data_IF_842558078907
#
_entry.id   IF_842558078907
#
_cell.length_a   1.000
_cell.length_b   1.000
_cell.length_c   1.000
_cell.angle_alpha   90.00
_cell.angle_beta   90.00
_cell.angle_gamma   90.00
#
_symmetry.space_group_name_H-M   'P 1'
#
loop_
_entity.id
_entity.type
_entity.pdbx_description
1 polymer ?
#
# COMPACT_ATOMS: atom_id res chain seq x y z
N UNK A 1 -35.02 -65.77 -26.23
CA UNK A 1 -36.32 -65.28 -25.33
C UNK A 1 -36.59 -63.87 -26.04
N UNK A 2 -37.75 -63.84 -26.74
CA UNK A 2 -39.30 -63.63 -26.33
C UNK A 2 -39.10 -62.13 -25.05
N UNK A 3 -39.78 -61.09 -25.68
CA UNK A 3 -41.26 -60.66 -26.09
C UNK A 3 -41.35 -59.14 -26.49
N UNK A 4 -41.78 -59.24 -27.89
CA UNK A 4 -42.89 -58.80 -28.05
C UNK A 4 -43.24 -56.84 -27.99
N UNK A 5 -43.73 -56.14 -29.28
CA UNK A 5 -44.42 -55.25 -29.49
C UNK A 5 -44.77 -53.99 -29.03
N UNK A 6 -44.56 -53.00 -29.14
CA UNK A 6 -45.86 -52.42 -29.87
C UNK A 6 -45.59 -51.23 -30.74
N UNK A 7 -46.30 -50.92 -31.62
CA UNK A 7 -46.92 -49.99 -32.54
C UNK A 7 -47.56 -49.21 -32.01
N UNK A 8 -47.13 -47.43 -32.17
CA UNK A 8 -48.13 -46.91 -31.91
C UNK A 8 -47.54 -45.25 -32.40
N UNK A 9 -48.76 -44.95 -33.45
CA UNK A 9 -49.23 -43.89 -34.85
C UNK A 9 -49.46 -42.25 -34.00
N UNK A 10 -49.02 -41.60 -35.01
CA UNK A 10 -49.30 -40.07 -34.47
C UNK A 10 -50.45 -39.90 -33.79
N UNK A 11 -49.70 -39.00 -32.87
CA UNK A 11 -50.91 -38.37 -31.91
C UNK A 11 -50.03 -37.12 -31.78
N UNK A 12 -50.66 -36.50 -32.42
CA UNK A 12 -50.44 -34.26 -32.21
C UNK A 12 -50.72 -33.98 -31.15
N UNK A 13 -50.03 -33.57 -29.76
CA UNK A 13 -50.50 -32.95 -28.64
C UNK A 13 -49.60 -31.83 -29.30
N UNK A 14 -50.26 -30.73 -28.73
CA UNK A 14 -49.56 -29.39 -28.84
C UNK A 14 -48.53 -29.14 -28.10
N UNK A 15 -47.36 -28.35 -28.54
CA UNK A 15 -46.57 -27.94 -27.74
C UNK A 15 -46.99 -26.72 -26.87
N UNK A 16 -47.68 -27.31 -25.70
CA UNK A 16 -47.50 -25.37 -24.70
C UNK A 16 -46.11 -25.44 -25.05
N UNK A 17 -45.48 -24.51 -25.77
CA UNK A 17 -44.44 -23.56 -25.27
C UNK A 17 -44.94 -23.23 -23.86
N UNK A 18 -44.22 -23.31 -23.32
CA UNK A 18 -44.33 -22.30 -22.12
C UNK A 18 -43.92 -20.80 -21.88
N UNK A 19 -44.43 -19.48 -23.19
CA UNK A 19 -44.03 -18.48 -22.71
C UNK A 19 -43.78 -18.14 -21.51
N UNK A 20 -43.24 -18.36 -20.78
CA UNK A 20 -42.92 -17.33 -18.79
C UNK A 20 -41.73 -17.01 -20.06
N UNK A 21 -41.37 -16.02 -20.46
CA UNK A 21 -40.46 -15.25 -21.32
C UNK A 21 -40.64 -14.16 -19.57
N UNK A 22 -39.76 -13.54 -18.69
CA UNK A 22 -39.23 -13.28 -17.46
C UNK A 22 -39.24 -11.69 -18.38
N UNK A 23 -40.36 -10.93 -18.69
CA UNK A 23 -40.38 -9.61 -18.58
C UNK A 23 -40.80 -8.57 -17.75
N UNK A 24 -40.33 -9.23 -16.46
CA UNK A 24 -40.52 -8.84 -15.05
C UNK A 24 -38.90 -7.23 -14.54
N UNK A 25 -37.84 -8.21 -15.62
CA UNK A 25 -36.79 -8.00 -14.83
C UNK A 25 -36.05 -6.12 -15.79
N UNK A 26 -36.83 -5.49 -16.43
CA UNK A 26 -36.04 -4.65 -17.46
C UNK A 26 -35.94 -3.58 -16.00
N UNK A 27 -34.43 -2.97 -16.53
CA UNK A 27 -34.29 -1.80 -15.61
C UNK A 27 -35.38 -0.31 -15.71
N UNK A 28 -35.89 -0.27 -14.70
CA UNK A 28 -36.74 1.14 -14.95
C UNK A 28 -36.39 2.52 -15.08
N UNK A 29 -34.92 2.71 -14.73
CA UNK A 29 -34.28 4.12 -15.21
C UNK A 29 -33.97 4.52 -16.86
N UNK A 30 -34.24 5.42 -17.32
CA UNK A 30 -34.23 5.71 -19.09
C UNK A 30 -33.18 6.71 -18.93
N UNK A 31 -32.22 6.53 -20.22
CA UNK A 31 -30.93 7.44 -19.62
C UNK A 31 -29.92 7.43 -18.51
N UNK A 32 -30.04 6.45 -17.89
CA UNK A 32 -29.33 6.25 -16.82
C UNK A 32 -27.82 6.87 -17.58
N UNK A 33 -27.00 7.73 -16.34
CA UNK A 33 -25.65 8.32 -16.32
C UNK A 33 -25.06 8.23 -14.56
N UNK A 34 -24.31 7.46 -14.32
CA UNK A 34 -23.66 6.91 -13.46
C UNK A 34 -22.04 8.19 -13.19
N UNK A 35 -21.89 9.03 -12.69
CA UNK A 35 -20.71 10.10 -12.28
C UNK A 35 -19.24 8.71 -12.46
N UNK A 36 -18.56 9.94 -13.79
CA UNK A 36 -17.23 9.29 -13.95
C UNK A 36 -16.32 9.80 -13.20
N UNK A 37 -15.19 9.44 -12.13
CA UNK A 37 -14.38 10.02 -11.32
C UNK A 37 -13.10 9.57 -11.77
N UNK A 38 -12.30 10.56 -11.62
CA UNK A 38 -10.92 10.26 -11.70
C UNK A 38 -10.07 9.55 -10.47
N UNK A 39 -10.52 10.19 -9.57
CA UNK A 39 -10.22 9.52 -8.45
C UNK A 39 -11.21 8.66 -7.59
N UNK A 40 -11.26 7.70 -6.40
CA UNK A 40 -11.92 7.48 -6.19
C UNK A 40 -12.84 7.91 -4.68
N UNK A 41 -13.90 7.97 -4.82
CA UNK A 41 -14.75 8.37 -4.28
C UNK A 41 -14.63 8.33 -2.87
N UNK A 42 -14.90 9.44 -2.28
CA UNK A 42 -15.00 9.53 -0.16
C UNK A 42 -16.39 9.59 0.44
N UNK A 43 -16.34 8.47 1.36
CA UNK A 43 -17.74 9.22 2.17
C UNK A 43 -18.17 9.99 2.51
N UNK A 44 -19.40 10.40 2.35
CA UNK A 44 -19.91 11.52 2.99
C UNK A 44 -19.80 12.58 2.00
N UNK A 45 -19.84 12.04 0.26
CA UNK A 45 -19.90 12.87 -0.57
C UNK A 45 -21.03 12.93 -1.09
N UNK A 46 -21.11 13.97 -1.85
CA UNK A 46 -22.99 14.69 -2.72
C UNK A 46 -22.45 14.27 -3.86
N UNK A 47 -23.46 12.74 -4.33
CA UNK A 47 -23.30 12.43 -5.45
C UNK A 47 -24.80 12.41 -6.33
N UNK A 48 -24.64 13.20 -7.56
CA UNK A 48 -26.03 12.86 -7.87
C UNK A 48 -26.03 11.65 -9.54
N UNK A 49 -26.45 11.06 -9.41
CA UNK A 49 -26.89 9.88 -10.42
C UNK A 49 -27.86 10.44 -11.66
N UNK A 50 -27.69 10.67 -12.70
CA UNK A 50 -28.94 10.93 -13.97
C UNK A 50 -29.99 10.05 -14.56
N UNK A 51 -31.26 10.40 -14.83
CA UNK A 51 -31.91 9.39 -15.40
C UNK A 51 -33.45 10.12 -14.98
N UNK A 52 -34.28 9.23 -15.96
CA UNK A 52 -35.30 9.37 -15.91
C UNK A 52 -36.18 8.36 -14.95
N UNK A 53 -36.94 7.99 -13.87
CA UNK A 53 -37.57 7.42 -13.26
C UNK A 53 -37.53 6.97 -11.86
N UNK A 54 -36.70 7.96 -11.63
CA UNK A 54 -36.17 7.95 -10.07
C UNK A 54 -37.98 8.26 -9.65
N UNK A 55 -37.96 7.85 -8.34
CA UNK A 55 -39.22 8.15 -7.43
C UNK A 55 -38.68 8.39 -5.94
N UNK A 56 -39.72 8.88 -5.35
CA UNK A 56 -39.60 9.26 -3.81
C UNK A 56 -39.21 8.19 -2.88
N UNK A 57 -40.01 6.71 -3.24
CA UNK A 57 -39.37 5.46 -2.79
C UNK A 57 -38.23 5.04 -3.25
N UNK A 58 -37.26 5.51 -4.64
CA UNK A 58 -36.16 4.88 -5.23
C UNK A 58 -35.08 5.29 -3.68
N UNK A 59 -34.31 4.14 -3.52
CA UNK A 59 -33.36 3.95 -2.36
C UNK A 59 -32.35 3.25 -2.86
N UNK A 60 -30.73 4.08 -2.91
CA UNK A 60 -29.14 3.70 -3.75
C UNK A 60 -28.67 2.82 -2.10
N UNK A 61 -28.43 1.94 -2.79
CA UNK A 61 -27.61 1.09 -2.22
C UNK A 61 -25.71 0.49 -2.64
N UNK A 62 -25.51 0.19 -2.03
CA UNK A 62 -23.65 -0.30 -2.34
C UNK A 62 -23.42 -1.48 -1.80
N UNK A 63 -23.42 -2.74 -2.48
CA UNK A 63 -22.38 -3.93 -2.28
C UNK A 63 -21.29 -3.95 -2.99
N UNK A 64 -20.59 -4.94 -1.77
CA UNK A 64 -18.75 -4.65 -1.99
C UNK A 64 -19.04 -6.04 -2.96
N UNK A 65 -18.03 -5.43 -3.98
CA UNK A 65 -17.80 -6.65 -5.17
C UNK A 65 -16.25 -7.32 -4.46
N UNK A 66 -16.48 -8.62 -3.93
CA UNK A 66 -15.15 -9.26 -3.84
C UNK A 66 -15.18 -10.56 -4.90
N UNK A 67 -13.83 -10.42 -5.33
CA UNK A 67 -13.33 -11.16 -6.36
C UNK A 67 -14.30 -12.99 -5.59
N UNK A 68 -15.41 -13.00 -6.22
CA UNK A 68 -16.08 -14.43 -5.96
C UNK A 68 -17.41 -14.59 -5.31
N UNK A 69 -17.48 -13.98 -4.05
CA UNK A 69 -18.94 -14.12 -3.88
C UNK A 69 -19.38 -12.41 -3.32
N UNK A 70 -20.37 -12.21 -3.41
CA UNK A 70 -20.97 -10.69 -2.61
C UNK A 70 -20.54 -11.02 -1.36
N UNK A 71 -20.02 -9.50 -0.67
CA UNK A 71 -19.13 -9.11 0.52
C UNK A 71 -20.11 -8.96 1.30
N UNK A 72 -20.00 -8.27 2.72
CA UNK A 72 -20.93 -8.18 3.91
C UNK A 72 -22.02 -7.04 3.28
N UNK A 73 -23.10 -7.30 3.17
CA UNK A 73 -24.25 -6.87 3.30
C UNK A 73 -24.42 -5.52 2.99
N UNK A 74 -25.45 -5.44 2.03
CA UNK A 74 -25.67 -3.69 1.24
C UNK A 74 -26.06 -2.87 2.33
N UNK A 75 -25.06 -1.92 1.42
CA UNK A 75 -25.30 -0.47 3.00
C UNK A 75 -25.88 0.65 2.12
N UNK A 76 -26.83 1.07 2.82
CA UNK A 76 -28.19 2.08 2.41
C UNK A 76 -27.52 3.64 2.15
N UNK A 77 -27.61 4.59 0.97
CA UNK A 77 -27.18 5.84 1.00
C UNK A 77 -28.10 6.48 1.56
N UNK A 78 -27.99 7.86 1.99
CA UNK A 78 -28.67 8.76 2.15
C UNK A 78 -29.07 9.74 1.08
N UNK A 79 -29.86 9.32 0.53
CA UNK A 79 -31.14 10.23 -0.45
C UNK A 79 -31.94 11.67 -0.05
N UNK A 80 -31.28 12.78 -1.00
CA UNK A 80 -31.09 14.11 -0.23
C UNK A 80 -32.11 14.71 -1.01
N UNK A 81 -32.27 14.31 -2.30
CA UNK A 81 -33.21 15.15 -3.43
C UNK A 81 -33.34 13.96 -4.05
N UNK A 82 -34.97 13.82 -5.19
CA UNK A 82 -34.88 13.03 -5.91
C UNK A 82 -36.18 14.16 -7.26
N UNK A 83 -35.62 14.19 -8.14
CA UNK A 83 -36.44 15.03 -9.08
C UNK A 83 -36.64 14.21 -10.64
N UNK A 84 -37.19 15.10 -11.64
CA UNK A 84 -37.16 14.17 -12.97
C UNK A 84 -36.27 13.87 -13.91
N UNK A 85 -34.98 14.25 -13.70
CA UNK A 85 -33.58 14.22 -14.26
C UNK A 85 -32.63 13.20 -13.50
N UNK A 86 -32.98 13.15 -12.51
CA UNK A 86 -32.01 12.09 -11.51
C UNK A 86 -32.19 12.07 -9.88
N UNK A 87 -31.30 11.33 -8.92
CA UNK A 87 -31.36 10.90 -7.67
C UNK A 87 -29.88 11.82 -7.15
N UNK A 88 -30.04 12.15 -6.12
CA UNK A 88 -28.79 12.96 -5.16
C UNK A 88 -28.83 12.02 -3.93
N UNK A 89 -27.67 11.65 -3.67
CA UNK A 89 -27.46 11.23 -2.21
C UNK A 89 -25.96 11.62 -1.86
N UNK A 90 -26.00 11.40 -0.43
CA UNK A 90 -24.85 11.28 0.40
C UNK A 90 -24.56 10.10 0.52
N UNK A 91 -23.00 9.93 -0.27
CA UNK A 91 -22.17 8.27 -0.13
C UNK A 91 -22.02 7.43 1.45
N UNK A 92 -22.80 6.65 1.37
CA UNK A 92 -22.41 5.49 2.64
C UNK A 92 -20.93 5.26 3.17
N UNK A 93 -20.58 4.94 4.46
CA UNK A 93 -19.49 4.62 4.72
C UNK A 93 -19.16 3.48 4.19
N UNK A 94 -18.90 3.34 2.91
CA UNK A 94 -18.08 1.94 2.11
C UNK A 94 -16.97 2.14 1.46
N UNK A 95 -16.40 1.03 1.23
CA UNK A 95 -14.70 1.07 0.76
C UNK A 95 -14.63 0.63 -0.46
N UNK A 96 -13.40 0.66 -1.05
CA UNK A 96 -13.18 0.17 -2.66
C UNK A 96 -13.94 -0.72 -3.97
N UNK A 97 -14.63 -1.12 -4.32
CA UNK A 97 -15.31 -1.14 -5.40
C UNK A 97 -16.67 -1.97 -4.93
N UNK A 98 -17.84 -1.32 -5.47
CA UNK A 98 -19.00 -1.53 -5.00
C UNK A 98 -19.79 -1.12 -6.11
N UNK A 99 -20.95 -2.73 -6.40
CA UNK A 99 -22.48 -2.24 -7.14
C UNK A 99 -23.06 -1.24 -6.41
N UNK A 100 -23.42 -0.23 -7.45
CA UNK A 100 -24.43 0.78 -6.67
C UNK A 100 -25.69 -0.06 -7.42
N UNK A 101 -26.82 -0.32 -6.34
CA UNK A 101 -27.78 -0.80 -6.49
C UNK A 101 -29.14 0.30 -6.48
N UNK A 102 -29.96 0.12 -6.95
CA UNK A 102 -31.31 0.70 -6.89
C UNK A 102 -32.46 -0.24 -6.32
N UNK A 103 -32.81 0.24 -5.37
CA UNK A 103 -34.31 -1.01 -4.49
C UNK A 103 -35.29 -0.32 -4.64
N UNK A 104 -36.37 -0.57 -4.97
CA UNK A 104 -37.50 0.16 -4.92
C UNK A 104 -38.70 -1.02 -4.99
N UNK A 105 -39.98 -1.47 -4.28
CA UNK A 105 -40.88 -2.23 -4.45
C UNK A 105 -40.33 -3.75 -4.54
N UNK A 106 -39.86 -3.66 -3.33
CA UNK A 106 -38.93 -4.96 -3.13
C UNK A 106 -38.60 -5.74 -4.34
N UNK A 107 -38.10 -4.78 -5.39
CA UNK A 107 -37.23 -5.11 -6.84
C UNK A 107 -35.89 -4.67 -6.50
N UNK A 108 -34.63 -5.31 -7.11
CA UNK A 108 -33.55 -4.87 -6.90
C UNK A 108 -32.77 -4.74 -8.03
N UNK A 109 -32.24 -3.71 -8.76
CA UNK A 109 -31.56 -3.41 -9.90
C UNK A 109 -30.36 -2.83 -9.56
N UNK A 110 -29.09 -3.18 -10.25
CA UNK A 110 -27.76 -2.99 -10.26
C UNK A 110 -27.65 -1.62 -11.63
N UNK A 111 -27.08 -0.33 -11.20
CA UNK A 111 -26.94 0.79 -11.83
C UNK A 111 -25.83 0.66 -12.45
N UNK A 112 -24.64 0.13 -11.56
CA UNK A 112 -23.46 -0.12 -12.35
C UNK A 112 -22.50 -0.31 -10.95
N UNK A 113 -21.15 0.37 -11.62
CA UNK A 113 -20.37 0.46 -10.03
C UNK A 113 -19.48 1.78 -9.79
N UNK A 114 -18.91 1.90 -8.73
CA UNK A 114 -18.37 2.72 -8.15
C UNK A 114 -16.81 2.34 -7.25
N UNK A 115 -15.78 3.18 -7.21
CA UNK A 115 -14.58 3.00 -6.69
C UNK A 115 -14.52 3.64 -5.30
N UNK A 116 -14.90 3.21 -4.45
CA UNK A 116 -14.39 4.23 -2.82
C UNK A 116 -13.18 4.13 -2.65
N UNK A 117 -12.78 5.31 -1.78
CA UNK A 117 -11.55 4.81 -0.58
C UNK A 117 -11.33 3.64 -0.48
N UNK A 118 -10.05 2.83 -0.26
CA UNK A 118 -10.12 2.17 0.86
C UNK A 118 -10.41 2.04 1.92
N UNK A 119 -10.75 1.15 2.79
CA UNK A 119 -10.66 1.67 4.33
C UNK A 119 -9.23 1.58 4.39
N UNK A 120 -8.59 2.88 5.69
CA UNK A 120 -7.71 2.88 6.16
C UNK A 120 -7.88 2.46 7.09
N UNK A 121 -7.81 1.38 7.32
CA UNK A 121 -7.80 0.13 8.66
C UNK A 121 -6.39 0.25 9.35
N UNK A 122 -5.95 0.64 10.40
CA UNK A 122 -4.80 0.59 10.89
C UNK A 122 -4.05 -1.04 10.22
N UNK A 123 -2.96 -0.98 9.91
CA UNK A 123 -2.64 -2.77 9.82
C UNK A 123 -2.61 -3.64 10.95
N UNK A 124 -2.93 -4.08 11.22
CA UNK A 124 -2.66 -5.45 12.55
C UNK A 124 -1.67 -5.98 12.81
N UNK A 125 -0.87 -5.26 13.28
CA UNK A 125 0.85 -5.92 13.60
C UNK A 125 0.65 -7.18 14.49
N UNK A 126 1.40 -8.59 13.57
CA UNK A 126 1.62 -9.48 14.01
C UNK A 126 2.63 -9.75 15.18
N UNK A 127 2.38 -10.40 16.89
CA UNK A 127 2.76 -10.53 17.87
C UNK A 127 4.02 -10.96 17.75
N UNK A 128 4.91 -11.84 16.99
CA UNK A 128 6.00 -11.93 16.96
C UNK A 128 7.25 -10.93 16.35
N UNK A 129 8.08 -11.09 16.80
CA UNK A 129 9.40 -9.75 16.37
C UNK A 129 10.28 -10.45 15.76
N UNK A 130 9.95 -9.77 14.81
CA UNK A 130 11.70 -9.87 13.85
C UNK A 130 13.00 -10.34 14.75
N UNK A 131 13.77 -11.00 14.97
CA UNK A 131 15.17 -11.25 15.35
C UNK A 131 16.13 -11.04 14.72
N UNK A 132 16.15 -10.95 13.31
CA UNK A 132 17.32 -11.31 12.49
C UNK A 132 16.52 -11.10 11.40
N UNK A 133 16.85 -10.66 10.41
CA UNK A 133 17.12 -11.01 8.85
C UNK A 133 18.69 -11.03 8.07
N UNK A 134 18.53 -12.01 6.98
CA UNK A 134 19.88 -12.46 6.39
C UNK A 134 19.21 -12.21 4.90
N UNK A 135 20.29 -10.45 4.22
CA UNK A 135 20.34 -10.25 3.31
C UNK A 135 21.30 -11.51 2.11
N UNK A 136 21.21 -11.95 1.08
CA UNK A 136 22.19 -12.65 0.47
C UNK A 136 21.72 -11.81 -0.96
N UNK A 137 22.61 -11.44 -1.91
CA UNK A 137 22.98 -11.11 -3.59
C UNK A 137 23.80 -11.41 -4.26
N UNK A 138 23.94 -11.60 -5.12
CA UNK A 138 24.94 -11.62 -6.58
C UNK A 138 26.11 -11.16 -5.91
N UNK A 139 27.33 -11.79 -6.01
CA UNK A 139 28.54 -10.71 -5.33
C UNK A 139 29.64 -11.84 -6.50
N UNK A 140 30.18 -11.22 -7.01
CA UNK A 140 31.55 -12.34 -8.00
C UNK A 140 32.87 -11.77 -7.36
N UNK A 141 32.89 -11.10 -6.00
CA UNK A 141 34.07 -10.89 -5.42
C UNK A 141 33.60 -12.49 -3.76
N UNK A 142 32.37 -11.88 -3.12
CA UNK A 142 32.73 -12.86 -2.41
C UNK A 142 32.18 -14.32 -2.51
N UNK A 143 32.44 -15.07 -1.54
CA UNK A 143 32.65 -16.26 -1.30
C UNK A 143 31.81 -17.58 -1.81
N UNK A 144 31.61 -18.01 -3.11
CA UNK A 144 30.90 -18.61 -4.11
C UNK A 144 30.24 -17.97 -4.66
N UNK A 145 30.72 -16.45 -5.00
CA UNK A 145 29.46 -16.32 -5.99
C UNK A 145 28.20 -14.65 -4.80
N UNK A 146 28.28 -14.85 -3.81
CA UNK A 146 27.11 -14.71 -2.99
C UNK A 146 27.53 -13.68 -1.76
N UNK A 147 27.57 -12.86 -1.78
CA UNK A 147 27.14 -11.65 -0.72
C UNK A 147 25.99 -11.81 0.04
N UNK A 148 26.69 -11.28 1.40
CA UNK A 148 25.30 -11.69 2.33
C UNK A 148 25.83 -10.18 3.85
N UNK A 149 24.52 -9.70 3.89
CA UNK A 149 24.46 -8.78 5.35
C UNK A 149 23.58 -9.48 6.50
N UNK A 150 23.72 -9.46 7.54
CA UNK A 150 23.14 -9.53 8.32
C UNK A 150 22.61 -8.78 9.65
N UNK A 151 21.18 -8.56 9.80
CA UNK A 151 20.97 -7.19 10.53
C UNK A 151 20.20 -8.09 12.11
N UNK A 152 20.82 -7.74 13.13
CA UNK A 152 20.42 -8.19 14.21
C UNK A 152 19.44 -7.38 14.91
N UNK A 153 18.58 -7.41 15.56
CA UNK A 153 17.49 -6.36 16.13
C UNK A 153 17.20 -7.05 17.71
N UNK A 154 17.45 -6.10 19.06
CA UNK A 154 16.60 -6.13 19.45
C UNK A 154 15.99 -4.93 20.20
N UNK A 155 15.08 -5.17 21.08
CA UNK A 155 13.77 -4.62 21.67
C UNK A 155 13.86 -4.05 22.90
N UNK A 156 13.08 -3.15 23.66
CA UNK A 156 12.25 -3.11 24.63
C UNK A 156 11.17 -3.52 25.07
N UNK A 157 10.27 -3.53 26.23
CA UNK A 157 9.28 -3.91 26.83
C UNK A 157 7.95 -3.58 26.27
N UNK A 158 8.35 -2.73 25.34
CA UNK A 158 7.15 -1.78 24.01
C UNK A 158 7.11 -2.52 22.75
N UNK A 159 8.40 -3.10 22.32
CA UNK A 159 8.74 -3.66 21.45
C UNK A 159 9.52 -2.62 20.44
N UNK A 160 9.88 -1.36 20.87
CA UNK A 160 10.37 -0.77 20.22
C UNK A 160 12.24 -1.30 19.81
N UNK A 161 12.30 -1.03 18.53
CA UNK A 161 14.35 -1.58 18.33
C UNK A 161 15.10 -0.49 19.68
N UNK A 162 16.01 -1.09 20.36
CA UNK A 162 16.83 -0.49 21.25
C UNK A 162 18.32 -0.25 20.89
N UNK A 163 18.74 -1.98 19.70
CA UNK A 163 19.79 -1.78 19.33
C UNK A 163 19.63 -2.32 17.94
N UNK A 164 20.68 -2.29 16.72
CA UNK A 164 20.63 -2.60 15.75
C UNK A 164 21.64 -3.08 15.85
N UNK A 165 22.62 -4.30 14.52
CA UNK A 165 23.73 -5.01 14.23
C UNK A 165 23.86 -5.53 13.18
N UNK A 166 24.40 -4.59 12.17
CA UNK A 166 24.73 -5.16 11.04
C UNK A 166 26.24 -6.08 10.76
N UNK A 167 26.13 -7.07 10.30
CA UNK A 167 27.22 -7.84 9.80
C UNK A 167 27.10 -7.70 8.04
N UNK A 168 28.32 -6.98 7.33
CA UNK A 168 28.18 -6.93 6.16
C UNK A 168 29.53 -7.90 5.60
N UNK A 169 28.80 -8.49 4.60
CA UNK A 169 30.14 -9.23 3.78
C UNK A 169 31.31 -8.36 3.60
N UNK A 170 32.15 -8.62 3.84
CA UNK A 170 33.74 -8.27 3.37
C UNK A 170 34.51 -7.32 4.15
N UNK A 171 33.31 -6.73 5.79
CA UNK A 171 33.73 -6.07 6.44
C UNK A 171 34.12 -6.73 8.12
N UNK A 172 35.32 -6.17 8.38
CA UNK A 172 35.75 -6.83 9.33
C UNK A 172 35.04 -6.57 10.99
N UNK A 173 34.59 -5.64 11.54
CA UNK A 173 34.31 -5.26 12.21
C UNK A 173 32.29 -4.78 12.09
N UNK A 174 31.23 -5.27 12.62
CA UNK A 174 29.90 -4.75 12.33
C UNK A 174 29.86 -3.48 12.63
N UNK A 175 28.75 -2.87 11.86
CA UNK A 175 27.96 -1.98 12.20
C UNK A 175 27.14 -2.28 13.75
N UNK A 176 27.04 -0.96 14.74
CA UNK A 176 25.91 -1.20 15.46
C UNK A 176 25.76 -0.09 16.10
N UNK A 177 24.01 0.19 16.40
CA UNK A 177 23.51 1.64 16.77
C UNK A 177 22.85 0.91 17.85
N UNK A 178 22.65 1.99 19.10
CA UNK A 178 21.75 1.87 19.99
C UNK A 178 20.81 2.80 19.76
N UNK A 179 19.43 2.85 20.22
CA UNK A 179 18.32 3.83 20.12
C UNK A 179 17.78 4.17 21.79
N UNK A 180 17.95 5.67 21.68
CA UNK A 180 17.18 6.05 23.16
C UNK A 180 16.35 6.60 22.64
N UNK A 181 14.86 6.51 23.35
CA UNK A 181 13.95 7.78 23.42
C UNK A 181 13.13 7.64 24.91
N UNK A 182 12.50 9.33 24.18
CA UNK A 182 12.23 9.91 25.30
C UNK A 182 10.76 10.35 24.99
N UNK A 183 9.81 11.40 25.54
CA UNK A 183 8.13 11.41 24.90
C UNK A 183 9.03 12.39 23.54
N UNK A 184 9.28 12.77 22.97
CA UNK A 184 9.74 13.69 22.10
C UNK A 184 11.20 13.86 21.16
N UNK A 185 11.51 12.82 21.55
CA UNK A 185 13.22 12.33 20.96
C UNK A 185 12.84 10.62 20.67
N UNK A 186 13.61 10.17 19.56
CA UNK A 186 14.31 9.35 19.25
C UNK A 186 15.87 9.71 18.92
N UNK A 187 16.82 9.34 19.61
CA UNK A 187 18.52 9.78 19.50
C UNK A 187 18.97 7.72 19.40
N UNK A 188 19.80 7.84 18.03
CA UNK A 188 20.32 6.93 17.88
C UNK A 188 22.00 7.00 17.83
N UNK A 189 22.78 6.27 18.40
CA UNK A 189 24.12 6.68 18.64
C UNK A 189 24.66 5.21 17.78
N UNK A 190 25.74 5.43 16.59
CA UNK A 190 26.57 4.59 16.02
C UNK A 190 27.68 4.43 17.34
N UNK A 191 27.99 3.03 17.48
CA UNK A 191 28.98 2.06 18.67
C UNK A 191 30.25 1.59 17.21
N UNK A 192 31.23 2.44 17.36
CA UNK A 192 32.55 2.05 16.62
C UNK A 192 32.17 2.91 15.65
N UNK A 193 33.06 2.50 13.98
CA UNK A 193 33.10 3.09 13.30
C UNK A 193 33.63 5.18 13.74
N UNK A 194 32.37 6.15 12.37
CA UNK A 194 32.61 7.02 12.52
C UNK A 194 31.51 8.06 13.94
N UNK A 195 30.96 7.31 14.94
CA UNK A 195 29.90 7.20 15.73
C UNK A 195 29.38 8.62 15.43
N UNK A 196 28.83 8.43 14.55
CA UNK A 196 27.59 9.43 14.28
C UNK A 196 26.70 9.10 15.38
N UNK A 197 25.62 10.38 15.64
CA UNK A 197 24.84 10.19 16.05
C UNK A 197 23.38 11.11 15.13
N UNK A 198 21.86 10.52 15.26
CA UNK A 198 20.89 11.05 15.10
C UNK A 198 20.26 11.35 16.10
N UNK A 199 19.41 12.21 15.52
CA UNK A 199 18.32 13.10 16.39
C UNK A 199 17.59 13.52 15.93
N UNK A 200 16.02 12.39 16.02
CA UNK A 200 14.27 12.69 15.79
C UNK A 200 13.96 13.46 17.10
N UNK A 201 13.32 14.56 16.41
CA UNK A 201 12.40 15.67 17.23
C UNK A 201 11.17 14.83 16.76
N UNK A 202 10.32 14.20 17.73
CA UNK A 202 8.83 13.78 17.55
C UNK A 202 7.83 14.61 18.33
N UNK A 203 6.71 14.66 17.21
CA UNK A 203 5.12 15.15 17.55
C UNK A 203 4.16 14.27 17.47
N UNK A 204 3.64 14.04 18.65
CA UNK A 204 2.61 12.53 18.71
C UNK A 204 3.09 11.72 17.73
N UNK A 205 4.38 11.24 18.16
CA UNK A 205 4.83 9.98 17.78
C UNK A 205 5.61 9.62 16.45
N UNK A 206 4.91 10.82 15.47
CA UNK A 206 5.39 11.45 14.33
C UNK A 206 7.13 12.13 14.40
N UNK A 207 8.12 11.51 13.10
CA UNK A 207 8.92 12.72 13.12
C UNK A 207 8.61 13.84 12.83
N UNK A 208 9.32 15.34 13.42
CA UNK A 208 9.07 16.61 12.58
C UNK A 208 10.22 17.25 12.55
N UNK A 209 11.44 16.50 13.06
CA UNK A 209 12.59 17.38 12.90
C UNK A 209 13.61 16.00 12.97
N UNK A 210 14.94 16.34 11.84
CA UNK A 210 16.00 15.39 11.96
C UNK A 210 17.08 16.07 12.11
N UNK A 211 18.51 15.65 12.41
CA UNK A 211 20.01 15.93 12.55
C UNK A 211 20.62 14.95 12.87
N UNK A 212 21.46 14.61 11.99
CA UNK A 212 22.60 13.89 11.63
C UNK A 212 23.83 14.24 11.75
N UNK A 213 24.54 14.20 13.04
CA UNK A 213 26.03 14.67 12.98
C UNK A 213 26.87 13.83 13.08
N UNK A 214 27.99 14.24 12.85
CA UNK A 214 29.99 13.40 13.16
C UNK A 214 30.20 14.13 13.96
N UNK A 215 31.17 13.45 15.31
CA UNK A 215 32.18 13.56 15.62
C UNK A 215 33.46 14.72 15.67
N UNK A 216 33.62 14.18 14.18
CA UNK A 216 35.24 14.83 13.48
C UNK A 216 34.94 15.57 12.81
N UNK A 217 33.65 15.81 11.66
CA UNK A 217 33.33 16.22 10.24
C UNK A 217 32.82 17.47 10.90
N UNK A 218 32.34 18.55 10.63
CA UNK A 218 31.41 20.06 10.69
C UNK A 218 30.44 19.78 10.08
N UNK A 219 30.46 18.67 9.08
CA UNK A 219 29.18 18.44 8.58
C UNK A 219 28.13 17.69 8.81
N UNK A 220 26.94 17.78 8.37
CA UNK A 220 25.57 17.60 9.35
C UNK A 220 24.50 17.19 8.35
N UNK A 221 23.57 16.29 8.31
CA UNK A 221 22.00 16.26 7.40
C UNK A 221 21.28 16.83 8.90
N UNK A 222 20.32 17.77 7.89
CA UNK A 222 19.16 18.09 8.78
C UNK A 222 17.67 17.81 7.71
N UNK A 223 16.64 17.04 8.02
CA UNK A 223 15.79 17.30 7.35
C UNK A 223 14.32 18.04 8.47
N UNK A 224 13.44 18.70 7.91
CA UNK A 224 12.10 18.35 8.19
C UNK A 224 10.86 17.53 7.41
N UNK A 225 9.86 17.30 8.18
CA UNK A 225 8.77 16.69 7.75
C UNK A 225 7.70 16.92 8.09
N UNK A 226 7.02 16.72 6.61
CA UNK A 226 5.93 17.26 6.54
C UNK A 226 4.46 16.05 6.29
N UNK A 227 3.24 16.08 6.86
CA UNK A 227 2.01 14.90 7.00
C UNK A 227 0.97 15.57 5.95
N UNK A 228 0.56 14.52 5.39
CA UNK A 228 -0.91 14.23 4.71
C UNK A 228 -1.77 13.88 5.56
N UNK A 229 -2.32 14.58 6.72
CA UNK A 229 -2.56 13.99 7.82
C UNK A 229 -2.10 13.03 8.53
N UNK A 230 -2.69 11.52 8.57
CA UNK A 230 -1.42 10.23 8.99
C UNK A 230 -0.56 10.22 8.53
N UNK A 231 -0.09 10.16 7.09
CA UNK A 231 0.56 9.83 6.45
C UNK A 231 1.93 11.00 6.00
N UNK A 232 2.97 10.22 5.91
CA UNK A 232 4.39 11.03 5.54
C UNK A 232 4.16 11.69 4.05
N UNK A 233 4.01 12.99 3.78
CA UNK A 233 4.07 13.41 2.52
C UNK A 233 5.21 13.73 2.36
N UNK A 234 6.27 14.56 3.08
CA UNK A 234 7.64 15.42 2.56
C UNK A 234 8.79 15.42 3.32
N UNK A 235 9.61 14.94 2.85
CA UNK A 235 10.97 15.03 3.82
C UNK A 235 11.79 16.50 2.91
N UNK A 236 12.02 17.25 3.93
CA UNK A 236 13.14 18.09 2.26
C UNK A 236 14.21 19.08 3.77
N UNK A 237 15.41 19.11 2.95
CA UNK A 237 16.58 19.50 4.16
C UNK A 237 17.51 19.36 2.92
N UNK A 238 18.79 19.32 4.02
CA UNK A 238 20.24 19.53 3.10
C UNK A 238 21.06 17.85 3.76
N UNK A 239 21.57 17.37 3.02
CA UNK A 239 22.71 16.72 2.89
C UNK A 239 24.17 17.35 3.13
N UNK A 240 25.12 16.76 4.37
CA UNK A 240 26.81 16.84 4.04
C UNK A 240 26.58 18.13 4.48
N UNK A 241 25.75 19.08 4.78
CA UNK A 241 25.65 21.02 4.70
C UNK A 241 25.99 21.30 4.01
N UNK A 242 25.51 20.76 2.05
CA UNK A 242 25.99 21.40 1.08
C UNK A 242 24.72 21.27 0.14
N UNK A 243 24.36 19.77 0.16
CA UNK A 243 23.32 19.12 -0.74
C UNK A 243 21.92 19.29 -0.54
N UNK A 244 20.88 20.80 -0.92
CA UNK A 244 19.33 20.64 -0.88
C UNK A 244 18.74 19.36 -1.67
N UNK A 245 17.62 19.03 -0.53
CA UNK A 245 17.23 17.27 -1.21
C UNK A 245 15.64 17.72 -1.06
N UNK A 246 14.47 17.14 -1.79
CA UNK A 246 13.82 17.14 -1.28
C UNK A 246 12.20 15.57 -2.01
N UNK A 247 12.14 14.93 -1.21
CA UNK A 247 11.37 13.44 -1.19
C UNK A 247 9.72 13.96 -0.90
N UNK A 248 9.08 13.52 -1.68
CA UNK A 248 7.45 13.06 -2.01
C UNK A 248 7.33 11.97 -1.51
N UNK A 249 5.84 12.23 -1.11
CA UNK A 249 5.30 10.57 -0.79
C UNK A 249 4.01 10.88 -1.01
N UNK A 250 3.37 10.19 -1.90
CA UNK A 250 2.30 10.03 -2.24
C UNK A 250 0.94 8.57 -1.82
N UNK A 251 -0.01 8.78 -0.58
CA UNK A 251 -0.51 7.73 0.01
C UNK A 251 -1.87 7.68 -0.82
N UNK A 252 -2.14 6.74 -1.58
CA UNK A 252 -4.26 7.02 -2.01
C UNK A 252 -4.52 5.36 -1.19
N UNK A 253 -5.55 5.84 -0.70
CA UNK A 253 -6.22 4.30 -0.16
C UNK A 253 -5.38 3.35 1.17
N UNK A 254 -4.14 4.09 1.80
CA UNK A 254 -3.55 3.54 2.88
C UNK A 254 -1.96 3.21 2.03
N UNK A 255 -1.78 2.91 0.65
CA UNK A 255 -1.09 2.53 -0.22
C UNK A 255 0.17 3.40 -0.47
N UNK A 256 1.23 3.62 -0.08
CA UNK A 256 1.88 4.43 -0.88
C UNK A 256 2.76 4.44 -2.05
N UNK A 257 1.93 5.24 -3.16
CA UNK A 257 1.31 5.19 -4.22
C UNK A 257 2.58 5.46 -5.52
N UNK A 258 3.30 6.52 -4.71
CA UNK A 258 4.21 7.21 -4.79
C UNK A 258 5.68 7.53 -4.49
N UNK A 259 6.57 7.56 -4.23
CA UNK A 259 7.63 7.94 -3.96
C UNK A 259 8.53 9.03 -5.35
N UNK A 260 8.92 10.36 -4.81
CA UNK A 260 9.52 11.43 -5.45
C UNK A 260 11.04 11.55 -4.60
N UNK A 261 11.89 11.65 -5.13
CA UNK A 261 13.22 12.54 -4.81
C UNK A 261 13.66 13.20 -5.40
N UNK A 262 14.10 14.55 -4.97
CA UNK A 262 14.73 16.06 -5.93
C UNK A 262 15.65 16.44 -5.41
N UNK A 263 16.83 16.24 -6.40
CA UNK A 263 18.05 17.26 -5.77
C UNK A 263 17.83 18.86 -6.04
N UNK A 264 17.78 19.75 -5.46
CA UNK A 264 17.33 21.16 -5.40
C UNK A 264 18.52 22.23 -5.96
N UNK A 265 19.62 21.45 -5.70
CA UNK A 265 20.95 22.00 -6.56
C UNK A 265 20.34 22.14 -8.12
N UNK A 266 20.58 20.89 -8.96
CA UNK A 266 19.68 20.66 -10.04
C UNK A 266 18.52 20.24 -10.50
N UNK A 267 18.01 21.33 -11.19
CA UNK A 267 16.99 21.54 -11.79
C UNK A 267 15.84 20.44 -12.49
N UNK A 268 16.73 19.11 -13.10
CA UNK A 268 16.05 17.92 -13.58
C UNK A 268 16.24 16.86 -12.81
N UNK A 269 17.09 16.72 -11.74
CA UNK A 269 17.91 15.82 -11.28
C UNK A 269 17.27 15.17 -10.27
N UNK A 270 16.37 13.84 -10.30
CA UNK A 270 15.12 13.48 -9.95
C UNK A 270 15.02 11.54 -9.76
N UNK A 271 14.87 11.20 -8.57
CA UNK A 271 14.08 9.66 -8.79
C UNK A 271 12.88 9.41 -8.65
N UNK A 272 11.84 8.78 -9.16
CA UNK A 272 10.42 8.61 -9.22
C UNK A 272 10.39 6.98 -9.26
N UNK A 273 9.63 6.82 -8.18
CA UNK A 273 9.25 5.28 -7.82
C UNK A 273 7.79 5.05 -7.71
N UNK A 274 7.22 4.68 -8.63
CA UNK A 274 5.88 4.32 -8.96
C UNK A 274 5.59 2.55 -8.20
N UNK A 275 4.65 3.11 -7.37
CA UNK A 275 4.45 1.18 -6.83
C UNK A 275 3.14 1.09 -7.16
N UNK A 276 3.28 -0.28 -7.34
CA UNK A 276 1.92 -1.41 -7.48
C UNK A 276 2.04 -2.26 -6.77
N UNK A 277 0.97 -2.86 -6.52
CA UNK A 277 0.09 -3.82 -5.32
C UNK A 277 -0.20 -4.99 -5.67
N UNK A 278 0.03 -5.55 -4.91
CA UNK A 278 -0.69 -7.05 -4.76
C UNK A 278 -1.63 -7.43 -3.24
N UNK A 279 -1.42 -8.05 -2.96
CA UNK A 279 -2.24 -8.47 -1.07
C UNK A 279 -1.83 -8.52 -0.27
N UNK A 280 -0.25 -8.49 -0.36
CA UNK A 280 1.07 -8.71 0.70
C UNK A 280 0.82 -8.00 1.65
N UNK A 281 -0.03 -8.01 2.92
CA UNK A 281 0.10 -6.68 4.30
C UNK A 281 1.48 -6.52 4.78
N UNK A 282 1.48 -5.19 5.06
CA UNK A 282 2.55 -5.08 5.76
C UNK A 282 2.37 -5.16 7.15
N UNK A 283 2.48 -6.12 8.04
CA UNK A 283 1.79 -6.30 8.98
C UNK A 283 3.08 -6.99 10.28
N UNK A 284 4.30 -6.89 9.59
CA UNK A 284 5.41 -7.39 10.59
C UNK A 284 5.38 -6.50 11.88
N UNK A 285 6.05 -7.01 12.64
CA UNK A 285 6.73 -5.89 14.09
C UNK A 285 7.48 -4.95 13.31
N UNK A 286 8.40 -4.75 12.54
CA UNK A 286 9.03 -4.02 11.45
C UNK A 286 8.12 -3.87 10.60
N UNK A 287 8.36 -2.25 10.11
CA UNK A 287 7.77 -1.85 8.70
C UNK A 287 9.17 -2.06 7.53
N UNK A 288 8.49 -2.94 6.91
CA UNK A 288 9.52 -3.70 6.19
C UNK A 288 10.11 -2.63 4.67
N UNK A 289 9.84 -1.47 4.52
CA UNK A 289 10.08 -0.24 3.60
C UNK A 289 11.29 -0.18 4.38
N UNK A 290 11.32 0.12 5.54
CA UNK A 290 12.82 0.71 5.91
C UNK A 290 13.91 -0.70 5.58
N UNK A 291 14.08 -1.32 5.04
CA UNK A 291 14.59 -2.75 4.77
C UNK A 291 14.34 -3.14 3.50
N UNK A 292 13.79 -3.32 2.41
CA UNK A 292 14.03 -4.14 1.20
C UNK A 292 13.85 -2.66 0.17
N UNK A 293 13.61 -1.47 0.61
CA UNK A 293 13.53 -0.50 -0.23
C UNK A 293 15.05 0.48 -0.23
N UNK A 294 15.42 0.23 1.25
CA UNK A 294 16.57 1.47 1.60
C UNK A 294 17.60 1.65 0.76
N UNK A 295 18.06 0.75 -0.82
CA UNK A 295 18.83 1.19 -1.52
C UNK A 295 18.07 2.34 -2.73
N UNK A 296 16.30 2.36 -2.03
CA UNK A 296 15.66 3.64 -3.53
C UNK A 296 15.32 4.78 -2.78
N UNK A 297 15.65 5.02 -1.25
CA UNK A 297 14.78 6.06 -0.50
C UNK A 297 16.79 6.66 -0.34
N UNK A 298 16.61 8.03 -0.74
CA UNK A 298 17.88 8.49 -0.91
C UNK A 298 18.95 8.97 0.56
N UNK A 299 17.54 9.73 1.49
CA UNK A 299 18.42 10.55 2.85
C UNK A 299 18.01 9.74 3.82
N UNK A 300 16.48 8.64 4.29
CA UNK A 300 16.89 8.55 5.58
C UNK A 300 15.51 7.11 5.69
N UNK A 301 16.19 6.29 4.95
CA UNK A 301 15.59 4.93 5.28
C UNK A 301 15.28 4.01 6.26
N UNK A 302 15.94 4.88 7.03
CA UNK A 302 16.16 4.61 8.91
C UNK A 302 14.30 4.66 9.36
N UNK A 303 13.92 5.47 9.01
CA UNK A 303 12.49 6.58 9.88
C UNK A 303 11.74 5.10 9.65
N UNK A 304 11.45 4.73 8.85
CA UNK A 304 10.19 3.43 8.66
C UNK A 304 10.51 2.15 9.60
N UNK A 305 11.62 1.71 9.83
CA UNK A 305 12.10 0.82 10.97
C UNK A 305 12.09 1.15 11.93
N UNK A 306 12.14 2.09 12.51
CA UNK A 306 11.39 2.93 13.48
C UNK A 306 9.99 3.64 13.91
N UNK A 307 9.29 3.06 13.37
CA UNK A 307 8.25 3.55 13.44
C UNK A 307 7.77 5.49 13.27
N UNK A 308 7.89 5.50 12.75
CA UNK A 308 8.20 7.21 13.34
C UNK A 308 7.33 8.21 12.12
N UNK A 309 7.36 7.40 11.11
CA UNK A 309 6.81 7.72 9.74
C UNK A 309 5.23 8.54 9.46
N UNK A 310 4.53 8.21 10.72
CA UNK A 310 3.40 8.25 10.73
C UNK A 310 2.63 6.93 10.34
N UNK A 311 1.33 6.55 9.91
CA UNK A 311 0.70 5.51 9.33
C UNK A 311 1.87 4.73 8.24
N UNK A 312 2.04 3.67 7.68
CA UNK A 312 2.78 3.10 7.37
C UNK A 312 1.80 2.68 5.90
N UNK A 313 2.18 1.80 5.04
CA UNK A 313 1.76 1.55 3.86
C UNK A 313 0.99 0.33 3.94
N UNK A 314 -0.26 0.42 4.09
CA UNK A 314 -1.29 -1.13 4.28
C UNK A 314 -0.82 -2.51 3.99
N UNK A 315 -0.38 -2.54 2.35
CA UNK A 315 0.91 -3.58 1.64
C UNK A 315 2.14 -2.92 1.55
N UNK A 316 2.61 -3.89 1.24
CA UNK A 316 4.11 -4.37 0.15
C UNK A 316 3.42 -4.01 -0.63
N UNK A 317 4.91 -3.53 -2.10
CA UNK A 317 4.67 -3.75 -2.88
C UNK A 317 4.67 -4.86 -3.87
N UNK A 318 4.29 -5.11 -4.96
CA UNK A 318 4.31 -6.06 -5.85
C UNK A 318 5.67 -6.25 -6.90
N UNK A 319 5.46 -4.90 -7.37
CA UNK A 319 6.30 -4.09 -8.31
C UNK A 319 6.67 -2.60 -7.95
N UNK A 320 7.36 -1.94 -8.53
CA UNK A 320 8.09 -0.59 -8.60
C UNK A 320 8.68 -0.61 -10.05
N UNK A 321 8.01 0.52 -10.83
CA UNK A 321 8.44 1.36 -12.02
C UNK A 321 9.31 2.80 -11.45
N UNK A 322 10.90 2.21 -11.18
CA UNK A 322 12.03 3.15 -11.17
C UNK A 322 12.24 4.40 -12.42
N UNK A 323 11.93 5.33 -12.30
CA UNK A 323 12.11 6.63 -13.13
C UNK A 323 13.18 7.72 -12.59
N UNK A 324 13.96 8.09 -13.22
CA UNK A 324 14.47 9.50 -13.24
C UNK A 324 15.55 9.90 -14.36
N UNK A 325 16.01 11.22 -13.70
CA UNK A 325 17.52 11.80 -14.50
C UNK A 325 18.40 11.83 -13.25
N UNK A 326 19.47 11.25 -14.13
CA UNK A 326 20.55 11.02 -13.50
C UNK A 326 21.71 12.75 -14.15
N UNK A 327 22.59 13.36 -13.20
CA UNK A 327 23.46 14.22 -13.31
C UNK A 327 24.67 13.95 -14.88
N UNK A 328 24.94 12.62 -14.56
CA UNK A 328 25.81 11.99 -15.13
C UNK A 328 25.38 10.98 -16.50
N UNK A 329 24.30 10.20 -16.21
CA UNK A 329 23.79 9.06 -17.34
C UNK A 329 22.60 9.52 -17.73
N UNK A 330 21.70 10.80 -17.31
CA UNK A 330 20.98 11.35 -18.34
C UNK A 330 19.57 10.32 -17.79
N UNK A 331 18.49 10.25 -18.67
CA UNK A 331 16.95 9.27 -18.28
C UNK A 331 17.85 7.65 -18.11
N UNK A 332 16.82 7.34 -16.95
CA UNK A 332 16.72 6.05 -16.93
C UNK A 332 15.71 5.37 -16.38
N UNK A 333 14.83 4.14 -16.74
CA UNK A 333 14.07 3.46 -16.39
C UNK A 333 13.93 2.09 -16.14
N UNK A 334 13.29 1.35 -15.29
CA UNK A 334 13.32 0.08 -15.36
C UNK A 334 12.69 -0.29 -13.98
N UNK A 335 12.73 -1.54 -13.83
CA UNK A 335 11.18 -2.30 -12.99
C UNK A 335 12.05 -3.38 -11.69
N UNK A 336 11.56 -3.47 -10.85
CA UNK A 336 12.03 -3.87 -9.60
C UNK A 336 10.51 -4.61 -8.94
N UNK A 337 10.77 -6.50 -9.15
CA UNK A 337 10.01 -6.82 -8.90
C UNK A 337 9.85 -7.23 -7.58
N UNK A 338 8.61 -7.84 -6.75
CA UNK A 338 9.17 -8.07 -5.01
C UNK A 338 7.74 -9.57 -5.00
N UNK A 339 8.38 -10.73 -4.44
CA UNK A 339 7.64 -11.94 -3.95
C UNK A 339 7.90 -11.73 -2.44
N UNK A 340 6.70 -12.61 -1.79
CA UNK A 340 6.60 -12.96 -0.30
C UNK A 340 6.39 -13.86 -0.39
N UNK A 341 6.95 -14.91 0.23
CA UNK A 341 7.30 -16.03 0.70
C UNK A 341 6.46 -16.20 2.45
N UNK A 342 5.58 -16.67 2.55
CA UNK A 342 4.68 -16.84 3.82
C UNK A 342 4.49 -18.24 4.80
N UNK A 343 4.48 -18.12 5.91
CA UNK A 343 3.98 -19.54 6.50
C UNK A 343 3.43 -19.07 7.80
N UNK A 344 2.34 -19.62 8.50
CA UNK A 344 1.87 -19.31 9.17
C UNK A 344 1.30 -17.48 9.41
N UNK A 345 1.12 -16.72 8.86
CA UNK A 345 0.79 -15.65 8.01
C UNK A 345 1.72 -14.76 8.45
N UNK A 346 3.05 -15.13 8.64
CA UNK A 346 4.42 -14.70 8.91
C UNK A 346 5.49 -14.54 7.32
N UNK A 347 5.71 -13.38 6.79
CA UNK A 347 6.86 -13.48 5.41
C UNK A 347 8.28 -13.86 6.38
N UNK A 348 8.42 -15.31 5.67
CA UNK A 348 9.53 -15.83 6.12
C UNK A 348 10.85 -15.30 4.75
N UNK A 349 10.05 -15.42 3.35
CA UNK A 349 11.40 -14.68 2.73
C UNK A 349 10.36 -13.49 1.54
N UNK A 350 11.57 -12.56 1.46
CA UNK A 350 11.15 -11.83 0.55
C UNK A 350 12.57 -12.10 -0.48
N UNK A 351 12.24 -12.32 -2.10
CA UNK A 351 13.09 -12.02 -2.97
C UNK A 351 12.84 -11.01 -3.65
N UNK A 352 13.32 -9.75 -4.45
CA UNK A 352 13.59 -8.85 -5.12
C UNK A 352 14.66 -9.38 -6.35
N UNK A 353 13.53 -8.87 -7.92
CA UNK A 353 14.18 -9.42 -8.89
C UNK A 353 14.01 -7.54 -9.72
N UNK A 354 15.37 -7.34 -9.74
CA UNK A 354 15.80 -6.06 -10.06
C UNK A 354 16.75 -6.31 -11.78
N UNK A 355 16.09 -5.92 -12.91
CA UNK A 355 16.64 -6.33 -14.18
C UNK A 355 17.99 -7.53 -14.13
N UNK A 356 17.16 -8.64 -13.15
CA UNK A 356 17.89 -10.02 -13.94
C UNK A 356 18.52 -10.09 -12.49
N UNK A 357 19.29 -9.06 -11.44
CA UNK A 357 19.71 -8.89 -10.07
C UNK A 357 18.94 -9.56 -8.88
N UNK A 358 19.50 -10.00 -8.15
CA UNK A 358 18.48 -10.96 -6.97
C UNK A 358 18.68 -10.84 -6.12
N UNK A 359 17.88 -10.47 -5.05
CA UNK A 359 17.86 -9.84 -3.75
C UNK A 359 16.94 -10.71 -3.26
N UNK A 360 17.78 -11.81 -2.01
CA UNK A 360 17.07 -12.40 -1.09
C UNK A 360 17.29 -12.10 0.68
N UNK A 361 16.03 -12.14 0.99
CA UNK A 361 16.14 -11.84 2.34
C UNK A 361 15.02 -12.74 3.31
N UNK A 362 15.89 -13.65 4.04
CA UNK A 362 15.36 -14.48 4.69
C UNK A 362 15.20 -13.56 6.97
N UNK A 363 13.60 -13.99 6.86
CA UNK A 363 13.61 -13.45 8.02
C UNK A 363 13.39 -14.38 9.19
N UNK A 364 13.71 -13.67 10.10
CA UNK A 364 14.11 -14.86 11.70
C UNK A 364 13.13 -14.24 12.57
N UNK A 365 12.37 -15.00 13.39
CA UNK A 365 11.32 -14.64 14.33
C UNK A 365 12.21 -15.05 15.75
N UNK A 366 11.33 -14.21 16.75
CA UNK A 366 11.66 -14.59 18.25
C UNK A 366 11.10 -16.21 18.46
N UNK A 367 11.61 -16.24 19.47
CA UNK A 367 10.92 -17.95 19.81
C UNK A 367 9.68 -17.74 20.66
#
# INVERSE_FOLDING_TARGET
MRKLLFLFTMLAFFIACSDDDDKDNELPIKGLEIPKFENPVKPGESITIKGAGFTDASEIWFRQIISKTAGNGDVKAVVTDVNSTGITFTTPEVYGNQSVLLKENSKEYELGEMTFEEKSSDVEILPKKISKIIESFEDEDALKGIGKNIYEFSYDDKGRIVSLKVTEDGETEPYMSTCTYSSNQLIIKEIGGNKQTETYTLENGKAKHYKKTYPIYEEFDEFAFEYGGDYLSQIKGIIESEYPTTENFIYVGGKLTQYKWIDEEFDNVYALLDFTYDQQLNNLNLDLFGIILADYFENIEDLFLYDITGKRSVYLPEKVKVSGIDDEDGKYEYSVSFKYEVKDNYITKVIIDEDGEKYEYEIFYEN
#
